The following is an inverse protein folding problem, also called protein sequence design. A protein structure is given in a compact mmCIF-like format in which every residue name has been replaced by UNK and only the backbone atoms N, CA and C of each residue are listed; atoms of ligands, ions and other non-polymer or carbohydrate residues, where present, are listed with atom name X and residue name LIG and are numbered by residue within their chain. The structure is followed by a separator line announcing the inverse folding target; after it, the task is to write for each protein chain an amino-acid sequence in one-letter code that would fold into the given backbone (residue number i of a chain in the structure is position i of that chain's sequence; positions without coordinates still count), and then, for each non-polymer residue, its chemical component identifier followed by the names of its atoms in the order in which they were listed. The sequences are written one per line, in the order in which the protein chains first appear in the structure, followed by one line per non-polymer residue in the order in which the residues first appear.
data_IF_040293713832
#
_entry.id   IF_040293713832
#
_cell.length_a   1.000
_cell.length_b   1.000
_cell.length_c   1.000
_cell.angle_alpha   90.00
_cell.angle_beta   90.00
_cell.angle_gamma   90.00
#
_symmetry.space_group_name_H-M   'P 1'
#
loop_
_entity.id
_entity.type
_entity.pdbx_description
1 polymer ?
#
# COMPACT_ATOMS: atom_id res chain seq x y z
N UNK A 1 6.54 -2.90 -18.86
CA UNK A 1 7.75 -2.70 -17.99
C UNK A 1 7.41 -4.45 -17.52
N UNK A 2 7.52 -5.42 -18.37
CA UNK A 2 8.12 -6.63 -17.71
C UNK A 2 9.04 -6.67 -16.51
N UNK A 3 9.03 -7.35 -15.36
CA UNK A 3 10.66 -7.44 -14.92
C UNK A 3 10.62 -9.09 -14.97
N UNK A 4 11.78 -9.40 -15.62
CA UNK A 4 12.19 -10.70 -15.65
C UNK A 4 12.83 -11.58 -14.51
N UNK A 5 12.54 -12.51 -14.17
CA UNK A 5 12.83 -13.27 -13.08
C UNK A 5 14.03 -13.79 -13.21
N UNK A 6 14.73 -14.09 -12.10
CA UNK A 6 16.33 -13.71 -11.65
C UNK A 6 16.88 -15.19 -10.71
N UNK A 7 17.06 -16.06 -11.29
CA UNK A 7 18.14 -17.00 -11.09
C UNK A 7 18.51 -17.54 -9.20
N UNK A 8 17.76 -18.79 -9.24
CA UNK A 8 18.64 -19.59 -8.22
C UNK A 8 19.67 -19.69 -7.15
N UNK A 9 19.05 -20.04 -6.23
CA UNK A 9 20.35 -20.29 -5.04
C UNK A 9 19.36 -20.13 -3.58
N UNK A 10 18.20 -20.60 -3.22
CA UNK A 10 18.19 -21.06 -1.90
C UNK A 10 16.85 -21.48 -2.22
N UNK A 11 15.97 -22.46 -1.31
CA UNK A 11 14.92 -22.79 -1.34
C UNK A 11 14.27 -21.49 -0.50
N UNK A 12 14.62 -19.88 -0.62
CA UNK A 12 14.04 -18.77 -0.48
C UNK A 12 12.38 -19.08 0.00
N UNK A 13 11.87 -18.78 0.89
CA UNK A 13 10.81 -19.57 1.43
C UNK A 13 9.61 -18.94 0.44
N UNK A 14 8.31 -19.56 0.80
CA UNK A 14 6.90 -19.67 -0.60
C UNK A 14 7.08 -17.79 -0.66
N UNK A 15 7.53 -17.13 -1.99
CA UNK A 15 7.02 -15.80 -2.46
C UNK A 15 5.76 -15.90 -2.34
N UNK A 16 4.91 -15.00 -1.52
CA UNK A 16 3.90 -14.61 -1.98
C UNK A 16 3.78 -13.41 -2.35
N UNK A 17 3.57 -13.07 -3.38
CA UNK A 17 2.94 -12.32 -4.75
C UNK A 17 1.76 -11.54 -3.96
N UNK A 18 1.73 -10.51 -3.60
CA UNK A 18 0.43 -9.26 -3.41
C UNK A 18 0.90 -8.04 -4.25
N UNK A 19 -0.42 -8.36 -5.31
CA UNK A 19 -0.69 -6.63 -6.16
C UNK A 19 -1.80 -5.86 -5.23
N UNK A 20 -1.36 -4.47 -5.39
CA UNK A 20 -2.30 -3.41 -5.08
C UNK A 20 -3.01 -2.80 -6.00
N UNK A 21 -3.85 -2.29 -6.22
CA UNK A 21 -4.02 -0.48 -7.12
C UNK A 21 -4.45 -0.15 -6.34
N UNK A 22 -3.72 1.54 -6.85
CA UNK A 22 -4.16 2.52 -5.94
C UNK A 22 -4.51 3.52 -7.53
N UNK A 23 -5.88 4.43 -7.00
CA UNK A 23 -6.41 5.67 -7.83
C UNK A 23 -6.26 6.85 -7.15
N UNK A 24 -6.06 8.16 -7.64
CA UNK A 24 -6.61 9.33 -7.04
C UNK A 24 -7.23 10.51 -8.23
N UNK A 25 -8.30 10.82 -7.77
CA UNK A 25 -8.94 12.15 -9.13
C UNK A 25 -8.42 13.64 -9.47
N UNK A 26 -7.02 12.83 -8.91
CA UNK A 26 -6.23 14.50 -9.08
C UNK A 26 -6.26 15.26 -7.80
N UNK A 27 -6.72 14.73 -6.81
CA UNK A 27 -6.77 15.15 -5.23
C UNK A 27 -5.90 14.18 -4.29
N UNK A 28 -5.85 14.58 -3.31
CA UNK A 28 -4.78 14.11 -2.28
C UNK A 28 -5.71 12.64 -1.70
N UNK A 29 -6.78 12.69 -2.18
CA UNK A 29 -7.68 11.35 -1.97
C UNK A 29 -7.23 10.08 -2.13
N UNK A 30 -6.39 9.15 -2.11
CA UNK A 30 -5.85 7.71 -3.01
C UNK A 30 -7.05 6.61 -2.17
N UNK A 31 -7.45 5.85 -3.56
CA UNK A 31 -8.10 4.59 -2.65
C UNK A 31 -7.41 3.87 -3.29
N UNK A 32 -6.91 2.47 -2.34
CA UNK A 32 -6.13 1.54 -2.63
C UNK A 32 -7.17 -0.17 -2.55
N UNK A 33 -6.85 -0.15 -3.30
CA UNK A 33 -7.81 -1.59 -3.84
C UNK A 33 -6.66 -3.08 -3.03
N UNK A 34 -7.20 -3.49 -2.25
CA UNK A 34 -6.45 -4.71 -1.71
C UNK A 34 -6.73 -6.11 -2.04
N UNK A 35 -6.88 -5.68 -2.92
CA UNK A 35 -7.82 -7.59 -3.02
C UNK A 35 -8.85 -7.81 -2.16
N UNK A 36 -8.48 -9.43 -1.73
CA UNK A 36 -9.54 -9.98 -0.78
C UNK A 36 -9.03 -9.35 0.72
N UNK A 37 -8.09 -8.39 1.16
CA UNK A 37 -8.09 -8.05 2.39
C UNK A 37 -8.90 -6.89 2.64
N UNK A 38 -9.45 -5.95 0.82
CA UNK A 38 -10.51 -5.12 1.08
C UNK A 38 -9.48 -3.79 0.48
N UNK A 39 -10.52 -2.54 0.61
CA UNK A 39 -10.06 -0.98 0.52
C UNK A 39 -9.71 -0.33 1.33
N UNK A 40 -8.60 0.65 1.42
CA UNK A 40 -7.72 1.74 2.37
C UNK A 40 -8.63 2.51 1.27
N UNK A 41 -8.96 3.52 2.17
CA UNK A 41 -8.77 5.25 1.78
C UNK A 41 -7.62 6.15 2.44
N UNK A 42 -6.69 6.63 1.52
CA UNK A 42 -5.26 7.46 2.32
C UNK A 42 -5.91 8.99 1.69
N UNK A 43 -5.28 10.12 2.83
CA UNK A 43 -5.88 11.05 2.53
C UNK A 43 -5.06 11.93 3.25
N UNK A 44 -4.62 13.31 2.47
CA UNK A 44 -4.20 14.11 3.98
C UNK A 44 -4.89 14.99 4.78
N UNK A 45 -4.61 15.63 5.75
CA UNK A 45 -5.24 16.26 6.73
C UNK A 45 -5.67 17.72 5.62
N UNK A 46 -6.65 18.77 6.22
CA UNK A 46 -7.49 19.74 5.54
C UNK A 46 -6.03 20.75 5.85
N UNK A 47 -5.06 20.64 6.60
CA UNK A 47 -3.99 21.71 6.89
C UNK A 47 -3.39 21.36 5.95
N UNK A 48 -2.75 19.95 5.23
CA UNK A 48 -2.10 20.21 3.98
C UNK A 48 -2.40 19.85 2.90
N UNK A 49 -4.07 20.09 2.74
CA UNK A 49 -4.64 20.32 1.57
C UNK A 49 -5.43 19.16 0.73
N UNK A 50 -5.80 18.24 1.65
CA UNK A 50 -6.50 17.10 2.09
C UNK A 50 -7.62 17.54 2.39
N UNK A 51 -9.02 16.32 2.19
CA UNK A 51 -9.95 16.06 2.78
C UNK A 51 -10.45 15.95 4.48
N UNK A 52 -8.93 15.07 4.73
CA UNK A 52 -9.24 14.27 5.60
C UNK A 52 -9.74 13.06 5.85
N UNK A 53 -10.28 12.49 4.59
CA UNK A 53 -11.06 11.31 4.90
C UNK A 53 -10.53 10.09 5.46
N UNK A 54 -9.10 9.78 5.67
CA UNK A 54 -8.32 8.41 5.73
C UNK A 54 -6.74 9.45 6.95
N UNK A 55 -6.38 8.34 6.80
CA UNK A 55 -5.12 7.92 7.68
C UNK A 55 -3.90 9.35 6.32
N UNK A 56 -2.94 9.42 6.45
CA UNK A 56 -1.95 10.01 5.80
C UNK A 56 -1.08 8.70 4.92
N UNK A 57 -1.05 8.86 3.50
CA UNK A 57 -0.05 7.52 3.32
C UNK A 57 1.38 7.49 4.17
N UNK A 58 1.80 8.38 4.79
CA UNK A 58 3.08 8.24 5.43
C UNK A 58 2.15 7.24 6.95
N UNK A 59 1.34 7.60 7.45
CA UNK A 59 1.01 7.34 8.15
C UNK A 59 0.28 5.58 8.14
N UNK A 60 -0.18 5.19 6.92
CA UNK A 60 -0.48 3.69 6.37
C UNK A 60 0.56 2.73 5.80
N UNK A 61 2.00 3.85 5.61
CA UNK A 61 2.93 3.12 5.36
C UNK A 61 3.58 2.65 6.93
N UNK A 62 3.41 3.48 8.23
CA UNK A 62 3.98 3.00 9.42
C UNK A 62 3.03 2.11 10.31
N UNK A 63 1.58 2.52 9.65
CA UNK A 63 0.82 1.18 10.58
C UNK A 63 1.17 -0.25 9.56
N UNK A 64 1.48 -0.22 8.60
CA UNK A 64 2.11 -1.72 7.80
C UNK A 64 3.26 -2.38 8.08
N UNK A 65 4.37 -1.07 8.63
CA UNK A 65 5.33 -1.32 8.37
C UNK A 65 5.60 -2.04 10.45
N UNK A 66 4.69 -1.42 11.29
CA UNK A 66 4.42 -2.08 12.66
C UNK A 66 3.46 -3.53 12.65
N UNK A 67 2.28 -3.60 11.45
CA UNK A 67 2.12 -4.64 11.16
C UNK A 67 2.83 -6.06 11.22
N UNK A 68 3.83 -5.65 10.30
CA UNK A 68 4.65 -6.81 9.75
C UNK A 68 5.94 -7.08 10.78
N UNK A 69 5.84 -5.91 11.67
CA UNK A 69 6.93 -6.62 13.47
C UNK A 69 5.83 -7.13 14.17
N UNK A 70 4.61 -7.60 13.89
CA UNK A 70 3.94 -7.89 14.89
C UNK A 70 3.33 -9.41 14.50
N UNK A 71 3.49 -9.28 13.12
CA UNK A 71 2.76 -10.82 12.11
C UNK A 71 3.64 -11.85 12.02
#
# INVERSE_FOLDING_TARGET
MQITDGGAGTPCGFVRRRALSAHNGATMRTVVDCGDAGRVVLDEPTQHGGTGEGPTPLQAVLGALCGCVLS
#
